data_IF_327467284006
#
_entry.id   IF_327467284006
#
_cell.length_a   1.000
_cell.length_b   1.000
_cell.length_c   1.000
_cell.angle_alpha   90.00
_cell.angle_beta   90.00
_cell.angle_gamma   90.00
#
_symmetry.space_group_name_H-M   'P 1'
#
loop_
_entity.id
_entity.type
_entity.pdbx_description
1 polymer ?
#
# COMPACT_ATOMS: atom_id res chain seq x y z
N UNK A 1 -58.13 15.21 30.36
CA UNK A 1 -57.30 14.18 29.68
C UNK A 1 -56.52 14.56 28.69
N UNK A 2 -55.10 14.74 29.71
CA UNK A 2 -53.44 15.06 28.92
C UNK A 2 -52.90 13.77 27.81
N UNK A 3 -52.57 14.11 26.76
CA UNK A 3 -52.10 13.45 26.00
C UNK A 3 -50.55 13.45 25.67
N UNK A 4 -49.99 12.45 26.30
CA UNK A 4 -48.28 12.72 26.86
C UNK A 4 -47.43 12.23 25.60
N UNK A 5 -47.06 13.76 24.54
CA UNK A 5 -46.28 13.67 23.45
C UNK A 5 -44.64 13.38 23.47
N UNK A 6 -44.67 13.93 25.18
CA UNK A 6 -43.07 13.11 25.83
C UNK A 6 -42.42 11.83 25.41
N UNK A 7 -42.73 11.03 25.27
CA UNK A 7 -41.84 9.86 25.51
C UNK A 7 -41.37 9.79 23.60
N UNK A 8 -42.14 10.64 22.85
CA UNK A 8 -41.68 10.54 21.32
C UNK A 8 -40.09 11.36 20.76
N UNK A 9 -40.00 12.16 21.72
CA UNK A 9 -38.87 13.39 21.33
C UNK A 9 -37.60 12.41 21.96
N UNK A 10 -37.78 11.87 23.43
CA UNK A 10 -36.63 11.28 23.74
C UNK A 10 -36.26 10.03 23.25
N UNK A 11 -37.14 9.33 22.35
CA UNK A 11 -36.85 8.52 21.41
C UNK A 11 -35.69 9.00 20.31
N UNK A 12 -35.91 9.94 19.79
CA UNK A 12 -35.12 10.44 18.53
C UNK A 12 -33.76 10.79 19.05
N UNK A 13 -33.83 11.36 20.49
CA UNK A 13 -32.37 12.20 20.14
C UNK A 13 -31.61 10.88 21.16
N UNK A 14 -32.03 10.03 21.71
CA UNK A 14 -31.20 8.46 22.16
C UNK A 14 -30.99 7.83 20.58
N UNK A 15 -31.55 7.80 19.65
CA UNK A 15 -31.32 6.58 18.19
C UNK A 15 -29.93 7.82 17.76
N UNK A 16 -30.03 9.36 17.40
CA UNK A 16 -29.73 10.14 16.90
C UNK A 16 -27.77 10.20 17.70
N UNK A 17 -28.06 10.15 19.24
CA UNK A 17 -26.91 9.70 19.67
C UNK A 17 -26.13 8.73 19.59
N UNK A 18 -27.05 7.26 19.45
CA UNK A 18 -26.12 5.93 19.27
C UNK A 18 -25.81 5.76 17.92
N UNK A 19 -26.26 6.55 16.99
CA UNK A 19 -25.63 6.81 15.40
C UNK A 19 -24.57 7.46 15.40
N UNK A 20 -24.33 8.82 16.16
CA UNK A 20 -23.04 9.53 16.10
C UNK A 20 -22.21 8.58 16.57
N UNK A 21 -22.24 7.85 18.01
CA UNK A 21 -21.40 7.06 18.47
C UNK A 21 -20.80 5.71 17.72
N UNK A 22 -21.42 5.35 17.11
CA UNK A 22 -21.34 4.14 15.99
C UNK A 22 -20.74 4.81 14.82
N UNK A 23 -20.88 5.75 14.44
CA UNK A 23 -20.14 6.53 13.58
C UNK A 23 -18.43 6.77 13.47
N UNK A 24 -18.29 7.53 15.02
CA UNK A 24 -17.21 7.77 15.55
C UNK A 24 -16.30 6.63 15.86
N UNK A 25 -17.10 5.10 16.19
CA UNK A 25 -16.13 3.96 16.26
C UNK A 25 -15.58 3.44 15.25
N UNK A 26 -16.06 3.72 14.12
CA UNK A 26 -15.81 3.03 12.88
C UNK A 26 -14.23 3.28 12.48
N UNK A 27 -12.52 2.55 12.75
CA UNK A 27 -11.71 2.79 11.79
C UNK A 27 -11.52 3.82 10.74
N UNK A 28 -10.55 5.27 10.60
CA UNK A 28 -10.95 5.73 9.57
C UNK A 28 -9.72 4.75 8.84
N UNK A 29 -10.08 3.86 7.80
CA UNK A 29 -9.10 3.00 7.29
C UNK A 29 -8.53 3.68 6.13
N UNK A 30 -8.52 4.97 5.90
CA UNK A 30 -8.04 5.54 4.55
C UNK A 30 -6.56 6.14 4.69
N UNK A 31 -6.03 7.10 6.10
CA UNK A 31 -4.37 7.00 6.10
C UNK A 31 -3.81 5.71 5.52
N UNK A 32 -3.64 4.89 5.65
CA UNK A 32 -2.21 3.91 5.26
C UNK A 32 -2.54 3.99 3.53
N UNK A 33 -3.62 4.03 2.93
CA UNK A 33 -3.66 3.80 1.74
C UNK A 33 -3.10 5.05 1.03
N UNK A 34 -3.44 5.98 1.35
CA UNK A 34 -2.52 7.64 0.78
C UNK A 34 -1.13 7.76 0.77
N UNK A 35 -0.25 7.26 1.89
CA UNK A 35 1.29 6.65 2.11
C UNK A 35 1.73 5.83 1.02
N UNK A 36 1.09 4.81 0.79
CA UNK A 36 1.75 3.57 0.34
C UNK A 36 1.69 4.48 -1.35
N UNK A 37 0.63 5.09 -1.76
CA UNK A 37 0.35 5.57 -3.03
C UNK A 37 1.55 6.49 -2.99
N UNK A 38 1.58 7.88 -2.36
CA UNK A 38 3.06 8.18 -2.42
C UNK A 38 4.58 7.77 -2.52
N UNK A 39 4.56 6.45 -1.81
CA UNK A 39 5.73 6.40 -1.39
C UNK A 39 5.89 4.95 -3.28
N UNK A 40 5.07 5.03 -3.69
CA UNK A 40 4.92 4.55 -5.33
C UNK A 40 5.28 5.40 -6.15
N UNK A 41 4.61 6.72 -6.09
CA UNK A 41 5.15 7.68 -7.30
C UNK A 41 6.38 8.36 -6.68
N UNK A 42 6.97 8.08 -5.84
CA UNK A 42 8.08 8.83 -5.65
C UNK A 42 9.10 7.56 -6.63
N UNK A 43 9.18 6.75 -6.78
CA UNK A 43 9.62 5.68 -7.09
C UNK A 43 9.55 5.69 -8.71
N UNK A 44 8.25 6.38 -9.37
CA UNK A 44 8.14 6.24 -10.12
C UNK A 44 8.98 7.59 -11.17
N UNK A 45 8.84 8.63 -10.31
CA UNK A 45 9.21 10.00 -10.38
C UNK A 45 10.84 9.66 -10.76
N UNK A 46 11.51 8.81 -9.94
CA UNK A 46 13.18 8.70 -10.04
C UNK A 46 13.45 7.93 -11.63
N UNK A 47 12.11 7.07 -11.69
CA UNK A 47 12.92 5.72 -12.54
C UNK A 47 12.46 7.20 -13.66
N UNK A 48 11.62 7.79 -14.20
CA UNK A 48 12.01 8.76 -15.10
C UNK A 48 12.75 9.70 -15.67
N UNK A 49 12.93 10.64 -13.68
CA UNK A 49 14.55 11.64 -13.74
C UNK A 49 15.21 10.36 -14.34
N UNK A 50 15.50 9.49 -14.35
CA UNK A 50 17.22 8.56 -14.94
C UNK A 50 16.88 8.53 -16.13
N UNK A 51 15.62 8.01 -16.64
CA UNK A 51 15.49 7.72 -18.34
C UNK A 51 15.53 9.30 -19.13
N UNK A 52 15.33 10.05 -18.43
CA UNK A 52 15.50 11.65 -18.94
C UNK A 52 16.70 12.01 -19.22
N UNK A 53 17.86 11.79 -17.90
CA UNK A 53 18.62 12.95 -17.59
C UNK A 53 19.86 11.69 -17.70
N UNK A 54 19.78 10.54 -17.99
CA UNK A 54 20.57 9.72 -17.76
C UNK A 54 21.61 9.90 -19.43
N UNK A 55 22.66 9.44 -19.51
CA UNK A 55 23.77 9.62 -20.98
C UNK A 55 23.39 8.47 -22.04
N UNK A 56 23.05 7.47 -21.55
CA UNK A 56 22.73 6.25 -22.45
C UNK A 56 21.53 5.84 -21.93
N UNK A 57 21.21 5.31 -22.84
CA UNK A 57 19.53 4.48 -23.00
C UNK A 57 19.71 3.24 -21.80
N UNK A 58 19.40 3.34 -20.62
CA UNK A 58 18.97 2.73 -20.22
C UNK A 58 17.70 1.68 -19.81
N UNK A 59 17.53 0.14 -19.97
CA UNK A 59 16.48 -0.31 -19.79
C UNK A 59 15.81 -0.94 -19.21
N UNK A 60 14.51 -0.35 -18.72
CA UNK A 60 13.63 0.02 -17.43
C UNK A 60 13.52 -0.96 -16.60
N UNK A 61 13.50 -2.65 -16.99
CA UNK A 61 13.84 -3.51 -16.62
C UNK A 61 14.93 -3.76 -15.50
N UNK A 62 16.00 -3.48 -15.87
CA UNK A 62 17.79 -3.48 -15.00
C UNK A 62 17.42 -1.99 -14.24
N UNK A 63 16.70 -1.16 -14.18
CA UNK A 63 16.59 -0.26 -13.13
C UNK A 63 15.67 -0.65 -11.79
N UNK A 64 14.57 -1.48 -12.64
CA UNK A 64 13.56 -1.85 -11.48
C UNK A 64 14.20 -3.52 -10.80
N UNK A 65 14.96 -3.90 -11.32
CA UNK A 65 15.77 -5.27 -10.70
C UNK A 65 16.72 -4.81 -9.69
N UNK A 66 17.11 -3.64 -10.11
CA UNK A 66 18.69 -2.91 -9.26
C UNK A 66 17.61 -2.62 -7.89
N UNK A 67 16.60 -1.74 -8.21
CA UNK A 67 16.24 -1.40 -6.88
C UNK A 67 15.25 -2.42 -6.43
N UNK A 68 14.42 -3.20 -7.09
CA UNK A 68 14.23 -4.74 -6.25
C UNK A 68 15.65 -5.29 -5.19
N UNK A 69 16.75 -5.28 -5.96
CA UNK A 69 17.49 -5.68 -5.15
C UNK A 69 18.54 -5.19 -4.11
N UNK A 70 18.79 -3.59 -3.82
CA UNK A 70 18.46 -3.00 -3.06
C UNK A 70 17.55 -2.92 -2.12
N UNK A 71 16.06 -3.03 -2.33
CA UNK A 71 15.19 -2.90 -1.28
C UNK A 71 15.43 -4.15 -0.33
N UNK A 72 15.46 -5.44 -1.06
CA UNK A 72 15.84 -6.71 -0.71
C UNK A 72 16.55 -7.00 0.24
N UNK A 73 18.21 -6.17 0.19
CA UNK A 73 19.18 -6.11 0.50
C UNK A 73 19.26 -5.60 1.91
N UNK A 74 18.45 -4.82 1.99
CA UNK A 74 17.90 -3.80 3.20
C UNK A 74 17.70 -4.35 4.23
N UNK A 75 17.20 -5.66 3.95
CA UNK A 75 16.13 -6.57 4.95
C UNK A 75 16.94 -6.88 5.80
N UNK A 76 17.75 -8.01 5.36
CA UNK A 76 19.15 -8.71 5.80
C UNK A 76 20.25 -9.11 5.19
N UNK A 77 21.33 -9.61 5.53
CA UNK A 77 22.41 -9.69 4.90
C UNK A 77 22.39 -11.47 3.85
N UNK A 78 21.35 -12.04 4.28
CA UNK A 78 20.87 -13.34 3.62
C UNK A 78 19.66 -13.23 2.54
N UNK A 79 18.98 -12.06 2.90
CA UNK A 79 17.96 -11.80 1.98
C UNK A 79 18.21 -11.00 0.28
N UNK A 80 18.27 -12.38 -0.63
CA UNK A 80 18.49 -11.82 -2.30
C UNK A 80 17.25 -11.55 -2.68
N UNK A 81 17.43 -11.11 -4.37
CA UNK A 81 16.30 -10.60 -4.89
C UNK A 81 16.53 -11.99 -5.92
N UNK A 82 15.48 -12.36 -6.73
CA UNK A 82 16.27 -13.75 -7.44
C UNK A 82 15.35 -13.14 -9.05
N UNK A 83 16.21 -12.57 -10.01
CA UNK A 83 15.92 -12.63 -11.01
C UNK A 83 15.26 -13.60 -12.03
N UNK A 84 13.88 -13.32 -12.72
CA UNK A 84 13.04 -14.73 -13.38
C UNK A 84 13.92 -14.63 -14.57
N UNK A 85 14.27 -14.09 -15.06
CA UNK A 85 15.50 -14.78 -16.33
C UNK A 85 16.47 -15.31 -15.97
N UNK A 86 17.15 -15.27 -14.60
CA UNK A 86 18.20 -16.52 -14.23
C UNK A 86 17.36 -17.62 -13.69
N UNK A 87 16.02 -17.79 -13.60
CA UNK A 87 15.23 -18.74 -12.90
C UNK A 87 15.29 -20.00 -13.82
N UNK A 88 16.12 -19.90 -14.95
CA UNK A 88 15.27 -20.89 -16.39
C UNK A 88 16.75 -21.89 -16.35
N UNK A 89 17.25 -21.85 -15.30
CA UNK A 89 18.81 -22.87 -15.11
C UNK A 89 18.77 -23.23 -13.88
N UNK A 90 18.18 -22.78 -13.01
CA UNK A 90 17.72 -23.41 -11.64
C UNK A 90 17.29 -24.72 -11.40
N UNK A 91 16.19 -25.27 -11.93
CA UNK A 91 15.08 -26.16 -12.41
C UNK A 91 15.64 -27.58 -12.67
N UNK A 92 16.83 -27.15 -12.91
CA UNK A 92 17.68 -28.77 -13.62
C UNK A 92 18.18 -29.46 -12.76
N UNK A 93 18.74 -29.16 -11.09
CA UNK A 93 19.52 -30.01 -10.58
C UNK A 93 18.51 -30.46 -9.62
N UNK A 94 17.03 -29.97 -9.15
CA UNK A 94 16.40 -31.17 -9.01
C UNK A 94 15.41 -32.24 -9.19
N UNK A 95 16.08 -33.07 -9.97
CA UNK A 95 15.80 -34.50 -10.89
C UNK A 95 16.88 -34.91 -10.71
N UNK A 96 17.77 -35.88 -9.70
CA UNK A 96 19.08 -36.91 -10.27
C UNK A 96 18.45 -37.48 -8.98
#
# INVERSE_FOLDING_TARGET
>A
MHRDARPLVKKLVAGGLAAVFLAAALPAAHASVDKTYEQLKLIIDILDYIKENYVEEVKTQDLVYGAARGMVGTLDPFSQFMDPELHKDVKTDRKS
#
